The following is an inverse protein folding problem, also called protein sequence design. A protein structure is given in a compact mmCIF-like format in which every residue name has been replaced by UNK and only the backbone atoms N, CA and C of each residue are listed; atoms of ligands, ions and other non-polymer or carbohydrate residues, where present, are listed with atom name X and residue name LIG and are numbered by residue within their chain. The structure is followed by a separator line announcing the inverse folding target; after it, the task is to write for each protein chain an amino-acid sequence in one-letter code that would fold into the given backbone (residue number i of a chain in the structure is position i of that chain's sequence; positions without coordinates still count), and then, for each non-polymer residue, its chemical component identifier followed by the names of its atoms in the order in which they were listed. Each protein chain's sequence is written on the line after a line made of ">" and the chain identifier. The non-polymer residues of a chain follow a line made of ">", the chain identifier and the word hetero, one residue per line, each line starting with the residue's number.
data_IF_320907176738
#
_entry.id   IF_320907176738
#
_cell.length_a   1.000
_cell.length_b   1.000
_cell.length_c   1.000
_cell.angle_alpha   90.00
_cell.angle_beta   90.00
_cell.angle_gamma   90.00
#
_symmetry.space_group_name_H-M   'P 1'
#
loop_
_entity.id
_entity.type
_entity.pdbx_description
1 polymer ?
#
# COMPACT_ATOMS: atom_id res chain seq x y z
N UNK A 1 -29.30 18.41 5.72
CA UNK A 1 -28.98 17.62 5.90
C UNK A 1 -28.05 17.46 6.99
N UNK A 2 -28.34 17.46 8.48
CA UNK A 2 -27.39 17.71 9.27
C UNK A 2 -27.69 16.71 10.22
N UNK A 3 -27.20 15.22 10.15
CA UNK A 3 -27.51 13.90 10.77
C UNK A 3 -25.50 13.28 10.64
N UNK A 4 -26.10 12.01 10.81
CA UNK A 4 -24.91 11.46 11.56
C UNK A 4 -24.09 11.24 10.28
N UNK A 5 -24.63 10.73 9.00
CA UNK A 5 -24.02 10.31 7.56
C UNK A 5 -23.11 11.46 7.25
N UNK A 6 -22.80 12.75 7.58
CA UNK A 6 -21.95 13.71 7.44
C UNK A 6 -20.76 13.22 8.52
N UNK A 7 -20.54 13.11 9.57
CA UNK A 7 -20.11 13.06 10.31
C UNK A 7 -19.29 11.06 9.47
N UNK A 8 -20.03 10.33 9.20
CA UNK A 8 -19.26 9.27 7.97
C UNK A 8 -18.76 9.40 7.34
N UNK A 9 -18.94 10.07 6.25
CA UNK A 9 -18.30 10.80 5.06
C UNK A 9 -17.22 11.14 5.49
N UNK A 10 -17.24 12.18 6.34
CA UNK A 10 -16.04 12.93 6.69
C UNK A 10 -14.94 11.82 7.26
N UNK A 11 -15.18 11.04 7.84
CA UNK A 11 -14.13 10.53 8.74
C UNK A 11 -13.39 9.07 7.48
N UNK A 12 -14.33 8.54 7.01
CA UNK A 12 -14.05 7.56 6.05
C UNK A 12 -12.55 8.51 4.99
N UNK A 13 -12.80 9.90 5.11
CA UNK A 13 -11.46 10.56 4.18
C UNK A 13 -9.73 10.07 5.46
N UNK A 14 -10.26 9.89 6.45
CA UNK A 14 -9.02 9.43 7.75
C UNK A 14 -8.65 8.04 7.30
N UNK A 15 -9.55 6.82 6.17
CA UNK A 15 -8.90 5.70 6.36
C UNK A 15 -7.84 5.78 4.56
N UNK A 16 -8.16 7.06 3.68
CA UNK A 16 -7.02 7.22 2.86
C UNK A 16 -5.73 7.90 2.96
N UNK A 17 -5.89 8.24 4.36
CA UNK A 17 -4.69 8.50 5.03
C UNK A 17 -3.43 7.63 5.07
N UNK A 18 -4.40 6.06 5.35
CA UNK A 18 -3.58 5.11 5.94
C UNK A 18 -2.27 4.50 5.05
N UNK A 19 -2.97 4.46 3.75
CA UNK A 19 -2.60 3.55 2.38
C UNK A 19 -1.88 4.32 2.04
N UNK A 20 -1.77 5.68 1.66
CA UNK A 20 -0.98 6.55 1.03
C UNK A 20 0.62 7.28 1.45
N UNK A 21 0.88 6.94 2.81
CA UNK A 21 2.00 7.02 3.61
C UNK A 21 2.90 6.11 3.44
N UNK A 22 3.40 5.22 2.67
CA UNK A 22 4.88 4.70 2.83
C UNK A 22 5.96 5.64 2.66
N UNK A 23 6.51 6.29 4.20
CA UNK A 23 7.32 7.19 4.23
C UNK A 23 8.54 6.49 3.77
N UNK A 24 8.80 6.69 2.73
CA UNK A 24 10.45 6.90 2.31
C UNK A 24 11.42 7.62 3.37
N UNK A 25 12.44 6.53 3.64
CA UNK A 25 13.96 7.01 3.67
C UNK A 25 14.81 5.98 2.75
N UNK A 26 15.12 6.83 1.68
CA UNK A 26 15.56 6.56 0.77
C UNK A 26 17.65 6.20 1.25
N UNK A 27 17.56 4.96 1.53
CA UNK A 27 19.07 4.77 1.51
C UNK A 27 19.98 4.56 0.82
N UNK A 28 20.85 5.28 0.06
CA UNK A 28 21.55 5.41 -1.44
C UNK A 28 22.69 3.92 -1.52
N UNK A 29 21.89 2.63 -2.29
CA UNK A 29 22.99 1.50 -2.51
C UNK A 29 23.83 1.58 -3.45
N UNK A 30 24.82 1.42 -2.59
CA UNK A 30 26.16 1.06 -3.50
C UNK A 30 26.27 -0.71 -3.26
N UNK A 31 26.13 -1.22 -4.55
CA UNK A 31 26.38 -2.72 -5.21
C UNK A 31 28.30 -2.24 -4.63
N UNK A 32 28.23 -3.22 -3.97
CA UNK A 32 29.80 -3.91 -3.98
C UNK A 32 29.56 -5.22 -3.15
N UNK A 33 29.90 -6.38 -4.09
CA UNK A 33 30.28 -7.95 -3.54
C UNK A 33 31.61 -7.74 -2.44
N UNK A 34 30.84 -8.33 -1.53
CA UNK A 34 32.30 -8.34 -0.01
C UNK A 34 31.89 -9.19 1.31
N UNK A 35 30.18 -9.99 1.42
CA UNK A 35 29.91 -10.60 1.92
C UNK A 35 29.77 -12.34 2.22
N UNK A 36 29.82 -13.03 3.49
CA UNK A 36 29.98 -14.01 3.02
C UNK A 36 28.79 -14.88 2.68
N UNK A 37 28.57 -16.34 2.54
CA UNK A 37 27.45 -16.70 1.79
C UNK A 37 26.36 -17.27 3.28
N UNK A 38 26.65 -17.58 4.22
CA UNK A 38 26.20 -17.33 5.43
C UNK A 38 25.31 -16.00 5.81
N UNK A 39 25.94 -14.74 6.02
CA UNK A 39 25.08 -13.88 5.93
C UNK A 39 24.14 -13.33 5.26
N UNK A 40 23.89 -13.82 3.44
CA UNK A 40 23.43 -14.12 2.49
C UNK A 40 22.12 -14.84 2.42
N UNK A 41 22.68 -16.07 3.42
CA UNK A 41 21.17 -16.95 3.72
C UNK A 41 20.43 -16.54 5.09
N UNK A 42 21.05 -15.80 5.69
CA UNK A 42 20.66 -15.11 7.34
C UNK A 42 19.62 -14.34 7.09
N UNK A 43 20.20 -13.28 6.01
CA UNK A 43 19.04 -12.16 5.37
C UNK A 43 17.68 -12.60 4.74
N UNK A 44 18.12 -13.96 3.96
CA UNK A 44 17.35 -14.38 3.16
C UNK A 44 15.76 -15.08 3.96
N UNK A 45 16.67 -15.70 4.86
CA UNK A 45 15.94 -16.70 5.94
C UNK A 45 14.77 -15.13 6.90
N UNK A 46 15.52 -14.21 7.43
CA UNK A 46 14.74 -13.06 7.85
C UNK A 46 13.99 -12.47 7.16
N UNK A 47 13.70 -12.35 6.27
CA UNK A 47 13.13 -12.16 5.16
C UNK A 47 11.65 -12.66 4.78
N UNK A 48 12.37 -14.15 4.54
CA UNK A 48 10.95 -15.24 4.45
C UNK A 48 10.16 -15.37 5.60
N UNK A 49 10.71 -15.50 6.79
CA UNK A 49 10.20 -15.74 8.02
C UNK A 49 9.25 -14.12 8.16
N UNK A 50 9.88 -12.70 7.81
CA UNK A 50 8.90 -11.73 7.81
C UNK A 50 7.66 -11.69 7.38
N UNK A 51 7.97 -11.83 5.74
CA UNK A 51 6.88 -12.19 4.56
C UNK A 51 5.61 -13.41 5.14
N UNK A 52 6.02 -14.03 5.51
CA UNK A 52 5.51 -15.47 5.49
C UNK A 52 4.70 -15.21 6.81
N UNK A 53 5.18 -13.96 7.99
CA UNK A 53 3.98 -13.28 8.99
C UNK A 53 2.80 -12.51 8.35
N UNK A 54 3.80 -11.59 7.73
CA UNK A 54 2.60 -10.27 7.17
C UNK A 54 1.91 -11.53 6.16
N UNK A 55 1.53 -12.20 5.24
CA UNK A 55 1.28 -13.13 4.90
C UNK A 55 -0.13 -13.55 5.38
N UNK A 56 -0.37 -14.37 7.05
CA UNK A 56 -0.48 -15.09 7.99
C UNK A 56 -1.79 -14.11 8.13
N UNK A 57 -1.45 -12.45 7.86
CA UNK A 57 -2.58 -11.65 8.77
C UNK A 57 -2.61 -11.43 9.85
N UNK A 58 -1.88 -12.53 10.85
CA UNK A 58 -1.67 -12.01 12.53
C UNK A 58 -0.55 -11.04 13.26
N UNK A 59 0.18 -11.03 12.25
CA UNK A 59 1.40 -10.31 12.89
C UNK A 59 2.01 -10.44 13.77
N UNK A 60 1.89 -12.11 14.66
CA UNK A 60 2.27 -12.40 15.65
C UNK A 60 3.85 -12.49 16.03
N UNK A 61 4.43 -12.22 16.24
CA UNK A 61 5.98 -12.44 17.13
C UNK A 61 6.82 -11.35 15.12
N UNK A 62 6.35 -10.67 14.90
CA UNK A 62 6.44 -9.71 13.69
C UNK A 62 7.63 -8.97 14.33
N UNK A 63 8.37 -8.77 15.76
CA UNK A 63 9.22 -7.72 16.55
C UNK A 63 10.60 -8.65 16.51
N UNK A 64 10.28 -10.38 15.96
CA UNK A 64 11.20 -11.07 16.50
C UNK A 64 12.04 -11.17 14.82
N UNK A 65 11.63 -10.45 13.83
CA UNK A 65 12.11 -10.17 12.71
C UNK A 65 11.99 -9.07 12.32
N UNK A 66 11.38 -7.98 12.73
CA UNK A 66 11.36 -6.72 12.06
C UNK A 66 11.69 -5.63 13.17
N UNK A 67 11.97 -4.15 12.80
CA UNK A 67 12.34 -3.15 13.96
C UNK A 67 11.01 -3.05 14.38
N UNK A 68 11.09 -1.83 15.10
CA UNK A 68 9.64 -1.22 15.66
C UNK A 68 9.19 -0.38 14.81
N UNK A 69 9.91 -0.32 14.43
CA UNK A 69 9.10 1.09 12.78
C UNK A 69 8.43 0.07 11.72
N UNK A 70 9.47 -0.97 11.70
CA UNK A 70 8.74 -1.86 10.46
C UNK A 70 7.57 -2.41 10.77
N UNK A 71 7.61 -2.69 12.20
CA UNK A 71 6.32 -4.10 12.84
C UNK A 71 5.54 -2.99 13.13
N UNK A 72 5.17 -1.55 13.37
CA UNK A 72 4.50 -0.57 13.47
C UNK A 72 4.23 -0.10 12.07
N UNK A 73 4.77 -0.39 11.11
CA UNK A 73 4.80 0.78 9.83
C UNK A 73 3.39 0.28 9.21
N UNK A 74 3.04 0.99 8.12
CA UNK A 74 2.33 1.03 7.32
C UNK A 74 2.10 -0.36 6.56
N UNK A 75 3.19 -0.41 5.82
CA UNK A 75 2.99 -1.91 4.82
C UNK A 75 2.19 -3.51 5.66
N UNK A 76 3.21 -3.53 7.15
CA UNK A 76 2.35 -4.49 8.66
C UNK A 76 0.89 -4.38 8.72
N UNK A 77 0.64 -3.31 8.91
CA UNK A 77 -0.96 -2.63 8.85
C UNK A 77 -1.80 -2.99 8.05
N UNK A 78 -1.33 -2.93 6.68
CA UNK A 78 -2.66 -3.31 5.70
C UNK A 78 -2.91 -4.14 5.49
N UNK A 79 -1.97 -5.49 5.81
CA UNK A 79 -2.59 -6.48 5.81
C UNK A 79 -3.05 -6.63 7.88
N UNK A 80 -3.54 -6.52 8.21
CA UNK A 80 -3.37 -6.33 9.96
C UNK A 80 -5.37 -6.33 9.93
N UNK A 81 -5.74 -7.62 10.10
CA UNK A 81 -7.16 -7.15 10.42
C UNK A 81 -7.79 -6.63 11.28
N UNK A 82 -6.74 -6.44 12.82
CA UNK A 82 -7.27 -5.84 14.25
C UNK A 82 -7.09 -4.46 13.92
N UNK A 83 -5.70 -4.08 13.23
CA UNK A 83 -6.14 -3.01 12.74
C UNK A 83 -6.72 -2.04 12.35
N UNK A 84 -7.07 -3.15 10.59
CA UNK A 84 -8.03 -2.29 9.94
C UNK A 84 -9.80 -2.33 10.49
N UNK A 85 -9.88 -3.08 11.51
CA UNK A 85 -11.44 -2.97 12.41
C UNK A 85 -11.13 -1.91 13.16
N UNK A 86 -9.59 -1.56 13.95
CA UNK A 86 -9.79 -0.39 14.63
C UNK A 86 -9.95 1.24 13.60
N UNK A 87 -8.99 0.98 12.80
CA UNK A 87 -9.27 1.74 11.96
C UNK A 87 -10.61 2.35 11.17
N UNK A 88 -11.60 1.07 10.82
CA UNK A 88 -12.46 1.18 10.54
C UNK A 88 -14.04 1.38 11.56
N UNK A 89 -13.57 1.46 12.33
CA UNK A 89 -14.28 1.75 13.67
C UNK A 89 -14.52 2.95 14.24
N UNK A 90 -12.57 3.74 13.89
CA UNK A 90 -12.73 5.05 14.40
C UNK A 90 -13.51 5.64 13.95
N UNK A 91 -14.32 5.52 12.97
CA UNK A 91 -15.28 6.12 11.81
C UNK A 91 -16.57 6.31 12.64
N UNK A 92 -17.03 5.27 13.32
CA UNK A 92 -18.16 5.07 13.88
C UNK A 92 -18.22 5.24 15.22
N UNK A 93 -19.60 5.34 15.74
CA UNK A 93 -20.09 5.52 17.30
C UNK A 93 -20.29 3.73 17.85
N UNK A 94 -19.20 3.38 18.03
CA UNK A 94 -19.44 1.97 18.65
C UNK A 94 -20.83 1.55 19.72
N UNK A 95 -21.21 2.34 20.24
CA UNK A 95 -22.25 2.05 21.37
C UNK A 95 -23.66 1.85 20.09
N UNK A 96 -23.85 2.31 18.79
CA UNK A 96 -24.62 2.31 17.71
C UNK A 96 -24.76 0.98 17.25
N UNK A 97 -23.62 0.45 17.09
CA UNK A 97 -23.27 -1.16 16.46
C UNK A 97 -23.60 -2.26 17.02
N UNK A 98 -24.76 -2.61 16.08
CA UNK A 98 -24.78 -4.36 16.66
C UNK A 98 -24.06 -4.70 16.46
N UNK A 99 -24.10 -6.56 17.32
CA UNK A 99 -23.51 -7.74 17.29
C UNK A 99 -23.67 -7.84 15.92
N UNK A 100 -24.50 -8.20 14.64
CA UNK A 100 -24.52 -8.56 13.38
C UNK A 100 -23.66 -7.58 12.76
N UNK A 101 -23.65 -6.22 12.74
CA UNK A 101 -23.17 -5.47 11.71
C UNK A 101 -21.64 -4.86 12.72
N UNK A 102 -21.70 -5.70 13.52
CA UNK A 102 -19.99 -6.00 13.87
C UNK A 102 -19.26 -7.59 13.04
N UNK A 103 -19.48 -8.10 13.52
CA UNK A 103 -19.73 -9.27 12.50
C UNK A 103 -19.24 -8.77 10.53
N UNK A 104 -20.29 -8.66 10.49
CA UNK A 104 -19.89 -8.35 9.29
C UNK A 104 -18.67 -6.87 8.72
N UNK A 105 -18.10 -6.33 9.65
CA UNK A 105 -17.31 -5.30 9.64
C UNK A 105 -15.93 -6.40 9.85
N UNK A 106 -16.03 -6.82 10.78
CA UNK A 106 -14.57 -8.24 10.85
C UNK A 106 -14.52 -9.12 9.89
N UNK A 107 -15.55 -9.29 9.36
CA UNK A 107 -15.06 -10.33 7.74
C UNK A 107 -15.08 -9.66 7.09
N UNK A 108 -15.21 -8.58 6.49
CA UNK A 108 -15.07 -7.30 5.49
C UNK A 108 -13.18 -7.00 5.72
N UNK A 109 -12.93 -6.91 6.97
CA UNK A 109 -11.25 -6.21 7.52
C UNK A 109 -10.12 -7.60 7.79
N UNK A 110 -10.90 -9.02 7.24
CA UNK A 110 -10.37 -9.94 7.30
C UNK A 110 -10.20 -10.31 6.01
N UNK A 111 -10.56 -9.89 4.90
CA UNK A 111 -10.38 -10.21 3.55
C UNK A 111 -9.16 -9.17 3.24
N UNK A 112 -8.57 -8.51 3.90
CA UNK A 112 -7.30 -7.52 3.93
C UNK A 112 -6.38 -8.48 4.32
N UNK A 113 -6.41 -9.14 5.45
CA UNK A 113 -5.33 -10.48 5.76
C UNK A 113 -5.42 -11.52 5.03
N UNK A 114 -6.29 -11.91 4.27
CA UNK A 114 -6.40 -12.52 3.28
C UNK A 114 -5.65 -12.23 1.98
N UNK A 115 -5.15 -10.94 1.97
CA UNK A 115 -5.48 -10.44 0.60
C UNK A 115 -3.76 -11.18 -0.74
N UNK A 116 -2.64 -11.63 0.72
CA UNK A 116 -1.38 -11.65 0.11
C UNK A 116 -1.75 -13.82 -0.20
N UNK A 117 -1.95 -13.54 -1.49
CA UNK A 117 -1.82 -15.08 -2.13
C UNK A 117 -0.59 -15.85 -2.24
N UNK A 118 0.49 -14.87 -2.48
CA UNK A 118 2.05 -15.26 -2.09
C UNK A 118 2.20 -14.98 -2.23
N UNK A 119 4.32 -14.66 -2.05
CA UNK A 119 4.96 -13.98 -2.32
C UNK A 119 6.31 -15.04 -2.87
N UNK A 120 7.65 -14.43 -3.49
CA UNK A 120 8.85 -14.55 -3.72
C UNK A 120 9.53 -13.97 -3.53
N UNK A 121 10.59 -14.19 -2.81
CA UNK A 121 12.17 -13.70 -2.84
C UNK A 121 12.19 -13.60 -4.67
N UNK A 122 12.77 -12.73 -4.99
CA UNK A 122 13.41 -12.80 -6.42
C UNK A 122 14.86 -12.73 -6.39
N UNK A 123 15.33 -11.77 -5.46
CA UNK A 123 16.61 -11.06 -5.63
C UNK A 123 17.32 -11.32 -3.88
N UNK A 124 18.46 -11.17 -3.79
CA UNK A 124 19.10 -10.71 -2.18
C UNK A 124 20.48 -10.88 -2.48
N UNK A 125 21.04 -9.39 -1.94
CA UNK A 125 22.25 -8.47 -2.18
C UNK A 125 22.90 -7.94 -0.91
N UNK A 126 24.47 -7.97 -0.73
CA UNK A 126 24.65 -7.59 0.50
C UNK A 126 25.79 -6.63 0.43
N UNK A 127 25.62 -5.57 1.00
CA UNK A 127 26.58 -4.59 0.50
C UNK A 127 27.97 -4.59 1.70
N UNK A 128 28.73 -3.93 1.14
CA UNK A 128 29.89 -4.02 2.06
C UNK A 128 29.96 -3.83 3.54
N UNK A 129 28.50 -3.35 3.91
CA UNK A 129 28.57 -2.93 5.39
C UNK A 129 27.99 -4.34 6.35
N UNK A 130 27.55 -5.13 5.41
CA UNK A 130 26.24 -6.15 5.90
C UNK A 130 24.73 -5.73 6.19
N UNK A 131 24.42 -4.40 5.30
CA UNK A 131 23.07 -4.62 5.14
C UNK A 131 22.69 -5.24 4.00
N UNK A 132 21.94 -6.22 4.00
CA UNK A 132 21.10 -6.93 3.12
C UNK A 132 19.69 -6.03 2.45
N UNK A 133 19.60 -6.24 0.94
CA UNK A 133 18.49 -5.48 -0.08
C UNK A 133 17.51 -7.28 -0.25
N UNK A 134 16.47 -7.43 -0.38
CA UNK A 134 15.65 -8.53 -0.64
C UNK A 134 14.75 -7.80 -1.61
N UNK A 135 14.56 -8.13 -2.91
CA UNK A 135 13.89 -8.05 -3.67
C UNK A 135 13.00 -8.57 -3.41
N UNK A 136 11.18 -8.82 -3.46
CA UNK A 136 10.19 -10.17 -3.02
C UNK A 136 8.87 -9.35 -4.09
N UNK A 137 8.92 -10.55 -4.75
CA UNK A 137 7.17 -10.49 -5.31
C UNK A 137 6.27 -11.01 -4.56
N UNK A 138 4.94 -9.96 -4.48
CA UNK A 138 3.67 -10.40 -3.72
C UNK A 138 2.77 -10.32 -5.19
N UNK A 139 2.40 -11.50 -4.60
CA UNK A 139 0.54 -12.11 -5.62
C UNK A 139 -0.23 -11.52 -4.67
N UNK A 140 -0.78 -10.57 -4.89
CA UNK A 140 -2.61 -10.01 -4.05
C UNK A 140 -3.74 -10.97 -4.69
N UNK A 141 -4.46 -11.13 -4.10
CA UNK A 141 -6.23 -11.61 -5.00
C UNK A 141 -7.08 -10.00 -5.34
N UNK A 142 -6.78 -9.13 -4.71
CA UNK A 142 -6.91 -7.46 -5.08
C UNK A 142 -6.18 -6.52 -5.08
N UNK A 143 -6.17 -5.29 -5.81
CA UNK A 143 -5.15 -4.38 -5.73
C UNK A 143 -5.28 -3.59 -4.54
N UNK A 144 -4.00 -3.12 -3.71
CA UNK A 144 -4.17 -2.73 -2.55
C UNK A 144 -4.62 -1.58 -2.06
N UNK A 145 -4.66 -0.61 -3.41
CA UNK A 145 -5.52 0.61 -3.47
C UNK A 145 -7.23 0.74 -3.82
N UNK A 146 -7.54 -0.54 -3.83
CA UNK A 146 -8.96 -0.74 -4.14
C UNK A 146 -9.99 0.39 -3.11
N UNK A 147 -9.62 0.39 -1.53
CA UNK A 147 -10.13 1.01 -0.81
C UNK A 147 -10.36 2.62 -1.04
N UNK A 148 -8.59 3.30 -1.58
CA UNK A 148 -8.49 4.39 -2.22
C UNK A 148 -9.14 4.96 -3.68
N UNK A 149 -10.10 3.98 -4.11
CA UNK A 149 -10.44 3.95 -5.05
C UNK A 149 -12.07 5.61 -5.12
N UNK A 150 -11.62 6.27 -6.04
CA UNK A 150 -12.72 7.26 -6.12
C UNK A 150 -13.69 6.98 -6.07
N UNK A 151 -14.11 5.91 -7.02
CA UNK A 151 -15.30 5.08 -7.46
C UNK A 151 -16.12 4.68 -6.20
N UNK A 152 -15.33 4.10 -5.27
CA UNK A 152 -16.20 3.59 -3.98
C UNK A 152 -16.76 4.81 -3.25
N UNK A 153 -16.05 6.04 -3.25
CA UNK A 153 -16.60 7.31 -2.78
C UNK A 153 -18.03 7.67 -3.01
N UNK A 154 -17.87 7.86 -4.44
CA UNK A 154 -18.84 7.99 -5.39
C UNK A 154 -20.11 7.37 -5.31
N UNK A 155 -19.62 5.95 -5.17
CA UNK A 155 -21.01 5.15 -4.68
C UNK A 155 -21.28 4.83 -3.50
N UNK A 156 -20.68 5.32 -2.30
CA UNK A 156 -21.06 5.26 -1.22
C UNK A 156 -21.90 6.80 -1.30
N UNK A 157 -21.63 7.86 -1.32
CA UNK A 157 -22.16 9.06 -1.67
C UNK A 157 -23.59 8.85 -2.38
N UNK A 158 -23.47 8.22 -3.11
CA UNK A 158 -25.14 7.81 -4.40
C UNK A 158 -25.92 6.87 -3.24
N UNK A 159 -24.98 6.45 -2.78
CA UNK A 159 -25.93 5.35 -1.91
C UNK A 159 -26.29 5.78 -0.69
N UNK A 160 -25.86 7.25 0.10
CA UNK A 160 -26.31 8.15 1.18
C UNK A 160 -27.42 8.68 0.57
N UNK A 161 -27.35 9.50 -0.64
CA UNK A 161 -27.85 10.01 -0.84
C UNK A 161 -29.60 9.69 -1.27
N UNK A 162 -29.80 8.09 -1.59
CA UNK A 162 -30.60 7.70 -2.50
C UNK A 162 -31.24 6.92 -0.97
N UNK A 163 -30.66 6.38 -0.10
CA UNK A 163 -30.99 5.88 1.13
C UNK A 163 -32.89 5.96 1.12
N UNK A 164 -33.11 7.07 1.78
CA UNK A 164 -33.99 7.79 2.52
C UNK A 164 -35.18 7.09 1.97
N UNK A 165 -34.60 7.68 0.15
CA UNK A 165 -36.09 7.87 -0.86
C UNK A 165 -36.45 5.84 -1.07
N UNK A 166 -35.50 5.12 -1.44
CA UNK A 166 -35.10 3.72 -1.71
C UNK A 166 -35.85 3.04 -0.34
N UNK A 167 -35.84 3.39 0.83
CA UNK A 167 -36.51 2.91 2.35
C UNK A 167 -37.43 3.42 2.74
N UNK A 168 -38.10 4.66 2.04
CA UNK A 168 -39.00 5.46 2.75
C UNK A 168 -40.10 4.75 3.52
N UNK A 169 -40.78 3.75 2.52
CA UNK A 169 -42.21 3.00 3.39
C UNK A 169 -42.01 2.22 4.31
N UNK A 170 -40.50 1.20 4.62
CA UNK A 170 -39.93 0.41 5.34
C UNK A 170 -39.18 1.42 6.66
N UNK A 171 -38.58 2.96 6.70
CA UNK A 171 -38.24 3.64 7.33
C UNK A 171 -40.00 4.25 8.18
N UNK A 172 -40.86 4.64 7.76
CA UNK A 172 -42.14 5.02 8.26
C UNK A 172 -43.07 3.75 8.85
N UNK A 173 -42.68 2.55 8.75
CA UNK A 173 -43.21 1.42 9.06
C UNK A 173 -42.55 1.27 10.59
N UNK A 174 -41.19 1.46 10.18
CA UNK A 174 -40.58 1.52 11.46
C UNK A 174 -41.23 2.89 13.07
N UNK A 175 -41.16 3.24 12.75
CA UNK A 175 -41.41 4.88 13.62
C UNK A 175 -42.95 4.11 13.92
N UNK A 176 -43.83 3.65 13.52
CA UNK A 176 -45.08 3.08 14.16
C UNK A 176 -44.83 1.73 15.08
N UNK A 177 -44.01 1.30 15.42
CA UNK A 177 -43.66 0.05 15.83
C UNK A 177 -42.12 0.49 17.11
N UNK A 178 -41.21 1.48 16.78
CA UNK A 178 -39.86 1.47 17.10
C UNK A 178 -39.71 3.00 17.43
N UNK A 179 -38.77 3.33 18.86
CA UNK A 179 -38.64 4.45 19.46
C UNK A 179 -37.75 5.15 17.74
N UNK A 180 -37.69 6.64 17.97
CA UNK A 180 -36.70 7.48 17.37
C UNK A 180 -35.20 6.86 16.78
N UNK A 181 -35.02 6.62 18.26
CA UNK A 181 -32.97 6.28 18.73
C UNK A 181 -33.43 4.62 17.93
N UNK A 182 -33.97 3.90 18.02
CA UNK A 182 -34.12 2.50 17.65
C UNK A 182 -34.19 2.25 15.92
N UNK A 183 -35.01 3.57 15.36
CA UNK A 183 -34.52 3.88 14.00
C UNK A 183 -33.65 4.30 13.26
N UNK A 184 -33.08 5.23 13.63
CA UNK A 184 -31.57 5.96 13.78
C UNK A 184 -30.64 4.69 13.86
N UNK A 185 -30.32 3.80 14.81
CA UNK A 185 -29.97 2.93 15.17
C UNK A 185 -29.67 1.79 13.78
N UNK A 186 -30.77 1.38 13.43
CA UNK A 186 -31.02 0.38 12.60
C UNK A 186 -30.68 1.12 11.24
N UNK A 187 -30.98 2.57 10.33
CA UNK A 187 -30.44 2.76 9.71
C UNK A 187 -28.92 2.85 9.55
N UNK A 188 -28.24 3.59 10.37
CA UNK A 188 -26.78 3.70 11.06
C UNK A 188 -26.16 1.89 10.48
N UNK A 189 -26.72 1.41 11.53
CA UNK A 189 -26.37 -0.38 10.70
C UNK A 189 -26.48 -0.64 9.18
N UNK A 190 -27.96 -0.74 9.27
CA UNK A 190 -27.80 -0.90 7.66
C UNK A 190 -26.83 -0.06 6.56
N UNK A 191 -26.72 1.22 6.37
CA UNK A 191 -25.71 2.04 5.97
C UNK A 191 -24.32 1.51 6.19
N UNK A 192 -24.04 0.64 7.35
CA UNK A 192 -22.45 0.29 7.31
C UNK A 192 -22.68 -0.88 6.67
N UNK A 193 -23.22 -1.40 6.54
CA UNK A 193 -23.73 -2.90 5.90
C UNK A 193 -23.21 -3.03 4.48
N UNK A 194 -24.32 -1.35 3.67
CA UNK A 194 -24.00 -0.86 2.73
C UNK A 194 -22.99 -0.10 2.15
N UNK A 195 -22.50 0.13 2.87
CA UNK A 195 -20.37 0.52 2.52
C UNK A 195 -19.81 -0.60 2.33
N UNK A 196 -19.99 -1.58 3.38
CA UNK A 196 -19.27 -2.90 2.99
C UNK A 196 -19.15 -3.50 1.69
N UNK A 197 -21.00 -3.25 1.58
CA UNK A 197 -21.35 -4.23 0.31
C UNK A 197 -20.27 -3.54 -0.93
N UNK A 198 -20.57 -2.22 -1.56
CA UNK A 198 -19.99 -1.45 -1.94
C UNK A 198 -18.18 -1.88 -2.36
N UNK A 199 -17.54 -2.07 -1.07
CA UNK A 199 -16.12 -2.13 -1.35
C UNK A 199 -15.96 -3.89 -1.87
N UNK A 200 -16.58 -4.62 -1.35
CA UNK A 200 -16.71 -6.01 -1.52
C UNK A 200 -17.23 -6.56 -2.71
N UNK A 201 -18.46 -5.57 -3.50
CA UNK A 201 -18.33 -5.58 -5.05
C UNK A 201 -17.31 -4.70 -5.60
N UNK A 202 -16.66 -4.08 -5.46
CA UNK A 202 -15.36 -3.84 -5.76
C UNK A 202 -14.47 -4.47 -6.00
N UNK A 203 -13.95 -5.01 -5.05
CA UNK A 203 -12.70 -6.30 -4.79
C UNK A 203 -13.40 -7.06 -5.46
N UNK A 204 -14.36 -7.98 -5.41
CA UNK A 204 -15.02 -9.12 -6.68
C UNK A 204 -14.72 -8.79 -8.13
N UNK A 205 -14.91 -7.39 -8.23
CA UNK A 205 -14.97 -7.18 -9.69
C UNK A 205 -13.06 -6.87 -9.74
N UNK A 206 -12.21 -6.49 -8.89
CA UNK A 206 -10.77 -6.27 -8.83
C UNK A 206 -10.04 -7.57 -9.36
N UNK A 207 -8.99 -6.96 -10.32
CA UNK A 207 -7.90 -8.47 -10.68
C UNK A 207 -6.78 -8.54 -9.86
N UNK A 208 -6.51 -9.70 -9.75
CA UNK A 208 -4.84 -9.87 -9.12
C UNK A 208 -4.45 -9.20 -9.94
N UNK A 209 -2.95 -8.49 -8.43
CA UNK A 209 -2.17 -7.93 -9.07
C UNK A 209 -0.60 -8.54 -8.27
N UNK A 210 0.55 -7.77 -8.79
CA UNK A 210 1.31 -8.81 -8.13
C UNK A 210 2.57 -7.09 -7.59
N UNK A 211 3.06 -6.94 -6.85
CA UNK A 211 3.86 -5.96 -6.15
C UNK A 211 4.77 -6.51 -5.91
N UNK A 212 5.80 -5.47 -6.65
CA UNK A 212 7.73 -5.49 -6.43
C UNK A 212 7.85 -5.24 -5.16
N UNK A 213 8.27 -5.57 -4.08
CA UNK A 213 8.76 -4.73 -2.70
C UNK A 213 10.07 -5.07 -2.94
N UNK A 214 10.70 -3.89 -2.42
CA UNK A 214 12.71 -3.75 -1.58
C UNK A 214 12.91 -4.19 -0.06
N UNK A 215 13.05 -4.87 0.85
CA UNK A 215 13.36 -4.69 2.40
C UNK A 215 15.09 -4.73 2.09
N UNK A 216 14.97 -3.65 3.23
CA UNK A 216 16.17 -3.36 4.04
C UNK A 216 16.80 -4.93 4.76
N UNK A 217 17.59 -5.52 5.21
CA UNK A 217 17.83 -6.14 6.54
C UNK A 217 19.36 -5.97 6.81
N UNK A 218 19.20 -5.73 8.12
CA UNK A 218 20.28 -5.34 9.26
C UNK A 218 20.64 -6.27 10.21
N UNK A 219 21.87 -6.34 10.35
CA UNK A 219 21.81 -7.03 11.61
C UNK A 219 21.99 -6.22 13.02
N UNK A 220 21.40 -6.23 14.03
CA UNK A 220 21.13 -6.25 15.37
C UNK A 220 22.35 -5.81 15.74
N UNK A 221 23.29 -5.15 16.33
CA UNK A 221 24.60 -5.30 17.21
C UNK A 221 24.39 -5.49 18.58
N UNK A 222 23.16 -6.19 19.58
CA UNK A 222 23.20 -6.06 20.92
C UNK A 222 22.67 -8.26 20.65
N UNK A 223 21.90 -8.16 19.16
CA UNK A 223 21.04 -9.52 19.30
C UNK A 223 21.84 -10.59 18.42
N UNK A 224 22.79 -9.92 18.13
CA UNK A 224 23.32 -10.99 16.68
C UNK A 224 22.70 -11.39 15.61
N UNK A 225 21.13 -10.84 15.70
CA UNK A 225 19.98 -11.32 14.78
C UNK A 225 20.12 -10.47 13.87
N UNK A 226 19.14 -11.02 12.22
CA UNK A 226 18.98 -9.93 11.19
C UNK A 226 17.60 -9.18 11.37
N UNK A 227 17.44 -8.30 10.88
CA UNK A 227 15.96 -7.53 11.13
C UNK A 227 15.59 -7.00 9.87
N UNK A 228 14.50 -6.96 9.50
CA UNK A 228 14.05 -6.05 8.62
C UNK A 228 13.88 -4.47 9.04
N UNK A 229 14.67 -3.56 8.52
CA UNK A 229 14.81 -2.32 8.60
C UNK A 229 14.32 -1.13 8.00
N UNK A 230 13.02 -1.77 6.73
CA UNK A 230 12.92 -1.24 6.06
C UNK A 230 12.06 -2.13 4.84
N UNK A 231 10.81 -1.17 4.28
CA UNK A 231 9.71 -1.70 3.20
C UNK A 231 9.59 -0.70 2.28
N UNK A 232 10.18 -0.86 1.25
CA UNK A 232 9.62 0.17 0.17
C UNK A 232 9.27 -0.77 -0.98
N UNK A 233 8.87 0.24 -2.07
CA UNK A 233 8.22 -0.42 -3.37
C UNK A 233 9.85 -0.60 -4.16
N UNK A 234 9.59 -1.43 -5.11
CA UNK A 234 10.51 -1.73 -6.23
C UNK A 234 10.99 -0.35 -6.91
N UNK A 235 9.82 0.33 -7.68
CA UNK A 235 9.90 1.13 -8.61
C UNK A 235 10.22 2.54 -7.83
N UNK A 236 10.22 2.55 -6.79
CA UNK A 236 10.44 3.69 -6.07
C UNK A 236 12.59 3.99 -5.97
N UNK A 237 12.73 2.64 -5.67
CA UNK A 237 13.89 2.10 -5.09
C UNK A 237 14.74 2.64 -6.96
N UNK A 238 14.13 2.13 -7.66
CA UNK A 238 14.60 2.02 -9.24
C UNK A 238 14.81 3.27 -9.35
N UNK A 239 13.80 3.98 -9.64
CA UNK A 239 14.36 6.18 -9.87
C UNK A 239 15.32 6.31 -9.41
N UNK A 240 15.05 6.07 -7.54
CA UNK A 240 16.27 6.76 -6.95
C UNK A 240 17.62 6.40 -7.83
N UNK A 241 17.85 5.24 -8.08
CA UNK A 241 19.38 4.52 -8.50
C UNK A 241 19.62 5.10 -9.81
N UNK A 242 18.54 5.39 -10.87
CA UNK A 242 18.56 5.91 -11.95
C UNK A 242 18.84 7.29 -11.90
N UNK A 243 18.32 8.21 -11.32
CA UNK A 243 18.92 9.59 -11.00
C UNK A 243 20.61 10.01 -10.52
N UNK A 244 20.91 9.04 -9.35
CA UNK A 244 21.81 8.89 -9.28
C UNK A 244 23.10 8.66 -10.37
N UNK A 245 22.68 7.89 -11.44
CA UNK A 245 23.42 7.42 -12.04
C UNK A 245 23.67 8.40 -13.26
N UNK A 246 22.38 9.32 -13.22
CA UNK A 246 22.36 10.19 -15.03
C UNK A 246 22.85 11.65 -13.97
N UNK A 247 23.21 11.77 -12.87
CA UNK A 247 23.89 13.04 -12.17
C UNK A 247 25.32 13.08 -12.49
N UNK A 248 25.96 11.38 -12.51
CA UNK A 248 27.66 11.37 -12.77
C UNK A 248 27.83 10.88 -13.78
N UNK A 249 27.19 11.16 -15.10
CA UNK A 249 27.54 11.10 -16.53
C UNK A 249 27.66 12.45 -16.71
N UNK A 250 27.64 13.57 -16.56
CA UNK A 250 27.74 15.04 -17.13
C UNK A 250 28.90 15.44 -16.47
N UNK A 251 29.28 15.41 -15.99
CA UNK A 251 30.95 16.27 -15.85
C UNK A 251 32.55 15.51 -16.65
N UNK A 252 32.13 15.36 -17.37
CA UNK A 252 33.67 14.98 -18.19
C UNK A 252 33.16 15.11 -19.59
N UNK A 253 32.91 16.36 -20.34
CA UNK A 253 33.58 16.46 -21.75
C UNK A 253 33.84 18.05 -22.28
N UNK A 254 34.78 18.42 -21.60
CA UNK A 254 34.66 19.63 -21.54
C UNK A 254 36.56 20.17 -21.74
N UNK A 255 37.52 19.85 -22.56
CA UNK A 255 38.68 20.43 -23.68
C UNK A 255 39.38 19.21 -24.44
N UNK A 256 39.42 19.48 -25.46
CA UNK A 256 40.76 19.06 -26.18
C UNK A 256 40.38 20.53 -27.86
N UNK A 257 41.45 21.14 -27.39
CA UNK A 257 41.60 22.52 -28.62
C UNK A 257 41.98 21.96 -29.79
N UNK A 258 41.60 22.42 -30.64
CA UNK A 258 42.55 22.90 -32.01
C UNK A 258 42.59 22.52 -33.18
N UNK A 259 43.05 22.66 -34.10
CA UNK A 259 43.88 23.37 -35.43
C UNK A 259 43.80 22.48 -36.62
N UNK A 260 43.59 23.26 -37.54
CA UNK A 260 43.23 23.10 -39.28
C UNK A 260 42.69 22.98 -40.33
N UNK A 261 42.69 24.30 -40.86
CA UNK A 261 42.87 24.85 -42.33
C UNK A 261 42.17 23.86 -43.46
N UNK A 262 41.54 24.52 -43.76
CA UNK A 262 41.42 24.74 -45.16
C UNK A 262 40.97 23.77 -46.52
N UNK A 263 40.15 24.29 -47.72
CA UNK A 263 40.08 24.14 -48.72
C UNK A 263 38.22 23.73 -49.26
N UNK A 264 37.62 24.69 -49.66
CA UNK A 264 37.04 25.36 -51.07
C UNK A 264 36.69 24.11 -52.16
N UNK A 265 35.53 24.41 -52.61
CA UNK A 265 35.09 24.19 -53.67
C UNK A 265 33.94 23.64 -54.07
N UNK A 266 32.71 24.26 -53.94
CA UNK A 266 31.98 24.95 -55.73
C UNK A 266 31.06 23.86 -56.31
N UNK A 267 30.12 24.32 -56.75
CA UNK A 267 29.38 23.85 -57.40
C UNK A 267 28.06 23.25 -57.26
N UNK A 268 27.04 23.73 -57.68
CA UNK A 268 26.55 23.91 -58.57
C UNK A 268 25.13 23.04 -58.41
N UNK A 269 23.78 23.94 -58.56
CA UNK A 269 22.88 23.41 -59.47
C UNK A 269 21.46 22.39 -59.23
N UNK A 270 20.04 22.36 -58.98
CA UNK A 270 19.63 22.90 -59.69
C UNK A 270 18.25 21.67 -59.70
N UNK A 271 17.35 21.80 -59.73
CA UNK A 271 15.58 21.43 -60.34
C UNK A 271 14.65 20.24 -59.83
N UNK A 272 13.79 21.07 -59.62
CA UNK A 272 12.59 21.06 -60.00
C UNK A 272 11.31 19.53 -59.68
N UNK A 273 10.48 19.72 -59.72
CA UNK A 273 9.28 19.19 -59.70
C UNK A 273 9.27 17.47 -59.74
N UNK A 274 7.97 16.98 -59.40
CA UNK A 274 6.91 17.22 -59.34
C UNK A 274 6.14 16.94 -58.34
#
# INVERSE_FOLDING_TARGET
>A
MTGPFRRLIYKMNTIKKLLTSVALTATAFSLLTGCSSADKTAIQDTADKFLAIVKSGTNEDIEKYASAEVSEGEFVKTFDSEYLKQNFMEGFVSSEIDDSTMERVESFCSLFSDMITDYKISEVSVDKNGVGTVVAMIDTSFPIDVIDNSEALELIEEQAQSYYAENEEQIVAMYDEKTEEEVEAYIYNDMIIKIIDIYEALIKEASPETYAITLTVEKNAETDSYYVTGVTSYDEASESTTQAATETATTVEATSSATGSSEESDASSSSVSE
#
